data_IF_096242721488
#
_entry.id   IF_096242721488
#
_cell.length_a   1.000
_cell.length_b   1.000
_cell.length_c   1.000
_cell.angle_alpha   90.00
_cell.angle_beta   90.00
_cell.angle_gamma   90.00
#
_symmetry.space_group_name_H-M   'P 1'
#
loop_
_entity.id
_entity.type
_entity.pdbx_description
1 polymer ?
#
# COMPACT_ATOMS: atom_id res chain seq x y z
N UNK A 1 22.13 7.52 4.82
CA UNK A 1 21.17 7.63 5.36
C UNK A 1 20.43 5.86 5.87
N UNK A 2 21.04 4.79 5.26
CA UNK A 2 20.56 3.90 5.51
C UNK A 2 21.53 3.28 7.02
N UNK A 3 22.50 4.05 7.32
CA UNK A 3 23.11 3.49 8.51
C UNK A 3 22.43 4.08 10.02
N UNK A 4 21.71 5.26 9.39
CA UNK A 4 20.82 5.61 10.84
C UNK A 4 19.56 4.52 11.18
N UNK A 5 18.95 4.04 9.54
CA UNK A 5 18.43 3.25 9.58
C UNK A 5 18.25 1.89 10.41
N UNK A 6 19.10 1.78 10.87
CA UNK A 6 19.70 0.64 11.42
C UNK A 6 20.23 0.71 13.15
N UNK A 7 19.76 1.64 13.03
CA UNK A 7 20.10 2.60 14.78
C UNK A 7 18.97 2.94 15.72
N UNK A 8 18.35 1.86 16.20
CA UNK A 8 16.89 1.87 16.92
C UNK A 8 17.19 1.53 18.11
N UNK A 9 15.95 2.28 19.05
CA UNK A 9 15.86 1.87 20.25
C UNK A 9 15.43 0.19 20.35
N UNK A 10 15.01 -0.24 21.56
CA UNK A 10 14.86 -1.78 21.66
C UNK A 10 13.28 -1.69 21.28
N UNK A 11 12.42 -0.91 21.68
CA UNK A 11 10.86 -0.82 20.77
C UNK A 11 10.92 -0.48 19.64
N UNK A 12 11.96 0.25 19.11
CA UNK A 12 11.74 0.48 17.63
C UNK A 12 11.67 -0.68 16.97
N UNK A 13 12.79 -1.97 17.03
CA UNK A 13 13.24 -2.81 16.73
C UNK A 13 11.98 -4.15 17.40
N UNK A 14 11.02 -3.90 18.23
CA UNK A 14 10.06 -4.45 18.91
C UNK A 14 9.06 -4.22 17.63
N UNK A 15 8.48 -2.72 17.58
CA UNK A 15 7.65 -2.22 16.46
C UNK A 15 7.87 -2.80 14.90
N UNK A 16 9.27 -2.94 14.62
CA UNK A 16 9.56 -3.32 13.22
C UNK A 16 8.76 -4.74 13.42
N UNK A 17 9.23 -5.65 14.31
CA UNK A 17 9.28 -7.33 14.33
C UNK A 17 7.53 -7.65 14.24
N UNK A 18 6.72 -6.68 14.82
CA UNK A 18 5.65 -6.70 14.92
C UNK A 18 4.96 -6.57 13.54
N UNK A 19 5.43 -5.45 12.63
CA UNK A 19 5.00 -5.08 11.69
C UNK A 19 5.29 -6.05 10.55
N UNK A 20 6.72 -6.87 10.70
CA UNK A 20 7.35 -8.12 9.61
C UNK A 20 6.34 -8.99 9.98
N UNK A 21 5.99 -9.38 11.12
CA UNK A 21 5.44 -10.81 11.64
C UNK A 21 3.96 -10.52 10.82
N UNK A 22 3.26 -9.58 10.75
CA UNK A 22 2.10 -9.32 10.40
C UNK A 22 1.63 -9.35 8.82
N UNK A 23 2.74 -8.89 8.12
CA UNK A 23 3.42 -9.11 6.76
C UNK A 23 3.72 -10.48 5.97
N UNK A 24 4.04 -11.16 7.04
CA UNK A 24 4.99 -12.83 6.60
C UNK A 24 3.19 -13.26 7.26
N UNK A 25 2.82 -13.04 7.85
CA UNK A 25 1.32 -13.97 8.09
C UNK A 25 0.58 -13.62 6.66
N UNK A 26 0.53 -12.51 6.18
CA UNK A 26 -0.42 -11.98 4.83
C UNK A 26 0.32 -12.73 3.77
N UNK A 27 1.49 -12.44 3.98
CA UNK A 27 2.21 -13.57 2.49
C UNK A 27 2.07 -14.74 2.66
N UNK A 28 2.08 -15.45 3.84
CA UNK A 28 1.65 -17.06 4.07
C UNK A 28 0.14 -17.01 3.48
N UNK A 29 -1.14 -16.55 3.94
CA UNK A 29 -2.22 -16.35 3.25
C UNK A 29 -2.49 -16.38 1.60
N UNK A 30 -1.77 -15.13 1.44
CA UNK A 30 -1.20 -15.06 -0.48
C UNK A 30 -0.92 -16.59 -1.11
N UNK A 31 0.06 -17.26 0.11
CA UNK A 31 0.42 -18.76 -1.06
C UNK A 31 -0.69 -19.71 -1.07
N UNK A 32 -1.50 -19.48 -0.24
CA UNK A 32 -2.44 -20.74 -0.03
C UNK A 32 -3.19 -20.10 -0.92
N UNK A 33 -3.49 -18.69 -1.01
CA UNK A 33 -4.30 -18.54 -2.36
C UNK A 33 -3.72 -18.81 -3.65
N UNK A 34 -2.85 -18.78 -4.17
CA UNK A 34 -2.48 -18.82 -5.00
C UNK A 34 -1.95 -20.60 -5.25
N UNK A 35 -2.14 -21.22 -4.40
CA UNK A 35 -2.51 -22.64 -4.82
C UNK A 35 -3.50 -22.80 -4.73
N UNK A 36 -4.88 -22.58 -4.06
CA UNK A 36 -6.28 -23.17 -4.39
C UNK A 36 -7.21 -21.83 -4.88
N UNK A 37 -6.73 -20.83 -5.17
CA UNK A 37 -7.37 -20.05 -6.25
C UNK A 37 -8.09 -18.84 -5.24
N UNK A 38 -8.77 -18.30 -6.14
CA UNK A 38 -9.35 -16.84 -6.01
C UNK A 38 -11.02 -17.60 -4.45
N UNK A 39 -11.41 -19.05 -4.33
CA UNK A 39 -12.11 -19.61 -4.00
C UNK A 39 -12.19 -19.27 -2.52
N UNK A 40 -10.99 -19.14 -1.93
CA UNK A 40 -10.52 -18.77 -0.04
C UNK A 40 -11.03 -17.67 -0.14
N UNK A 41 -10.98 -16.53 -1.11
CA UNK A 41 -11.86 -14.98 -0.67
C UNK A 41 -12.92 -14.91 -0.39
N UNK A 42 -14.31 -15.91 -0.69
CA UNK A 42 -15.19 -15.65 -0.45
C UNK A 42 -15.99 -15.22 -1.89
N UNK A 43 -15.38 -14.75 -2.68
CA UNK A 43 -16.02 -13.74 -4.15
C UNK A 43 -17.09 -15.06 -4.29
N UNK A 44 -18.09 -14.53 -4.89
CA UNK A 44 -19.13 -15.11 -5.74
C UNK A 44 -19.17 -14.79 -7.49
N UNK A 45 -20.10 -15.26 -7.67
CA UNK A 45 -20.07 -14.65 -9.16
C UNK A 45 -20.70 -13.68 -9.96
N UNK A 46 -21.48 -13.45 -8.45
CA UNK A 46 -22.43 -11.95 -8.50
C UNK A 46 -21.77 -10.93 -8.15
N UNK A 47 -20.74 -11.48 -7.22
CA UNK A 47 -19.65 -10.78 -6.51
C UNK A 47 -18.26 -11.06 -6.47
N UNK A 48 -17.85 -10.37 -7.80
CA UNK A 48 -16.93 -10.54 -8.04
C UNK A 48 -15.48 -10.08 -8.02
N UNK A 49 -16.02 -8.82 -7.44
CA UNK A 49 -15.29 -7.84 -6.50
C UNK A 49 -15.46 -6.95 -5.06
N UNK A 50 -14.26 -7.79 -4.33
CA UNK A 50 -14.33 -7.79 -2.65
C UNK A 50 -13.41 -6.97 -2.16
N UNK A 51 -12.67 -7.43 -0.90
CA UNK A 51 -11.80 -6.72 -0.17
C UNK A 51 -10.51 -5.80 -1.36
N UNK A 52 -10.01 -7.00 -2.21
CA UNK A 52 -8.82 -6.07 -2.66
C UNK A 52 -9.62 -4.97 -3.86
N UNK A 53 -10.04 -4.97 -4.49
CA UNK A 53 -10.27 -3.93 -5.61
C UNK A 53 -11.34 -2.64 -4.32
N UNK A 54 -11.67 -2.78 -3.68
CA UNK A 54 -12.20 -1.75 -2.89
C UNK A 54 -11.14 -1.15 -2.23
N UNK A 55 -10.07 -1.53 -1.52
CA UNK A 55 -8.90 -1.03 -0.88
C UNK A 55 -7.79 -0.59 -2.06
N UNK A 56 -8.04 -1.10 -3.26
CA UNK A 56 -7.41 -0.73 -4.28
C UNK A 56 -7.99 0.78 -4.22
N UNK A 57 -9.21 1.10 -4.72
CA UNK A 57 -10.09 2.50 -4.90
C UNK A 57 -9.96 3.36 -3.95
N UNK A 58 -9.56 2.92 -2.67
CA UNK A 58 -9.40 3.51 -1.53
C UNK A 58 -8.16 4.12 -1.42
N UNK A 59 -6.88 3.57 -1.52
CA UNK A 59 -5.31 3.22 -1.66
C UNK A 59 -5.34 4.34 -3.28
N UNK A 60 -5.79 4.62 -3.97
CA UNK A 60 -5.95 5.15 -5.12
C UNK A 60 -6.43 7.03 -4.69
N UNK A 61 -7.52 7.11 -3.71
CA UNK A 61 -7.88 8.16 -3.29
C UNK A 61 -6.86 9.08 -2.55
N UNK A 62 -6.18 8.05 -1.31
CA UNK A 62 -5.23 8.25 -0.69
C UNK A 62 -4.13 8.92 -1.49
N UNK A 63 -3.85 7.99 -2.45
CA UNK A 63 -2.62 8.83 -3.34
C UNK A 63 -2.90 10.21 -4.17
N UNK A 64 -4.43 10.24 -4.30
CA UNK A 64 -5.27 11.81 -4.83
C UNK A 64 -4.46 12.57 -4.29
N UNK A 65 -4.54 12.43 -2.70
CA UNK A 65 -4.73 13.68 -1.80
C UNK A 65 -3.30 14.56 -1.58
N UNK A 66 -2.45 13.27 -1.93
CA UNK A 66 -0.61 14.39 -2.24
C UNK A 66 -1.01 14.78 -3.04
N UNK A 67 -1.09 14.49 -4.93
CA UNK A 67 -1.48 15.39 -5.21
C UNK A 67 -2.06 16.52 -5.58
N UNK A 68 -3.06 16.73 -4.82
CA UNK A 68 -3.77 18.12 -4.10
C UNK A 68 -2.80 18.97 -3.70
N UNK A 69 -1.82 18.53 -2.43
CA UNK A 69 -0.96 19.56 -2.03
C UNK A 69 0.24 19.89 -2.98
N UNK A 70 0.44 19.16 -4.10
CA UNK A 70 1.34 19.26 -4.69
C UNK A 70 0.91 20.19 -5.95
N UNK A 71 -0.56 20.44 -6.40
CA UNK A 71 -0.94 21.11 -7.70
C UNK A 71 -0.87 22.36 -7.29
N UNK A 72 -1.03 23.59 -5.96
CA UNK A 72 -1.01 24.50 -6.13
C UNK A 72 0.46 25.22 -5.46
N UNK A 73 1.41 24.21 -4.85
CA UNK A 73 2.83 24.83 -4.93
C UNK A 73 3.00 24.97 -6.47
N UNK A 74 3.11 24.27 -7.21
CA UNK A 74 3.88 24.37 -8.69
C UNK A 74 2.86 25.36 -9.65
N UNK A 75 1.55 25.06 -9.53
CA UNK A 75 0.74 26.31 -10.40
C UNK A 75 0.36 27.82 -9.82
N UNK A 76 0.03 27.08 -8.50
CA UNK A 76 -0.08 29.01 -7.68
C UNK A 76 1.08 29.58 -7.17
N UNK A 77 2.43 28.74 -6.72
CA UNK A 77 3.87 28.65 -6.43
C UNK A 77 3.39 29.37 -4.58
N UNK A 78 2.27 28.46 -4.23
CA UNK A 78 1.72 28.74 -2.87
C UNK A 78 3.10 27.96 -1.99
N UNK A 79 3.73 28.09 -1.34
CA UNK A 79 5.39 27.77 -0.64
C UNK A 79 5.24 27.31 0.53
N UNK A 80 3.70 27.71 1.21
CA UNK A 80 3.53 27.72 2.59
C UNK A 80 3.60 26.28 3.28
N UNK A 81 3.25 25.31 1.98
CA UNK A 81 2.71 23.66 2.25
C UNK A 81 4.43 23.03 2.08
N UNK A 82 5.61 23.88 1.82
CA UNK A 82 6.45 23.08 0.39
C UNK A 82 6.73 21.60 1.57
N UNK A 83 6.92 21.79 3.02
CA UNK A 83 7.78 20.45 3.69
C UNK A 83 6.65 20.05 3.76
N UNK A 84 5.54 19.60 3.58
CA UNK A 84 4.25 18.58 3.49
C UNK A 84 4.15 17.86 2.67
N UNK A 85 4.13 18.53 1.21
CA UNK A 85 4.62 18.08 -0.47
C UNK A 85 5.56 16.63 -0.07
N UNK A 86 6.45 16.60 0.57
CA UNK A 86 7.50 15.79 0.73
C UNK A 86 6.79 14.36 1.53
N UNK A 87 6.37 14.73 2.29
CA UNK A 87 5.54 13.44 3.32
C UNK A 87 3.99 13.22 2.53
N UNK A 88 3.97 14.21 1.44
CA UNK A 88 2.40 13.53 0.74
C UNK A 88 3.25 12.93 -0.32
N UNK A 89 4.34 12.84 -1.09
CA UNK A 89 4.99 12.16 -1.90
C UNK A 89 5.46 10.83 -1.57
N UNK A 90 6.11 10.70 -0.63
CA UNK A 90 6.51 9.33 -0.09
C UNK A 90 5.38 8.66 0.03
N UNK A 91 4.37 9.20 0.78
CA UNK A 91 3.10 8.82 1.06
C UNK A 91 2.16 7.52 -0.26
N UNK A 92 2.46 8.90 -1.44
CA UNK A 92 1.47 8.62 -2.61
C UNK A 92 2.36 7.55 -3.37
N UNK A 93 4.04 7.68 -3.46
CA UNK A 93 4.60 6.16 -3.97
C UNK A 93 4.12 4.64 -2.93
N UNK A 94 4.18 5.21 -1.95
CA UNK A 94 3.81 3.75 -1.08
C UNK A 94 2.01 3.07 -1.44
N UNK A 95 1.40 4.55 -1.17
CA UNK A 95 -0.23 4.05 -1.39
C UNK A 95 0.02 3.21 -2.88
N UNK A 96 0.18 3.69 -4.42
CA UNK A 96 0.60 3.50 -5.75
C UNK A 96 0.97 2.18 -5.84
N UNK A 97 2.25 1.76 -4.79
CA UNK A 97 2.77 0.30 -4.95
C UNK A 97 2.01 -0.68 -4.00
N UNK A 98 0.66 -0.37 -3.18
CA UNK A 98 -0.22 -1.18 -2.74
C UNK A 98 -1.21 -1.18 -3.58
N UNK A 99 -1.63 -0.32 -4.52
CA UNK A 99 -2.88 -0.40 -5.63
C UNK A 99 -2.14 -1.53 -6.13
N UNK A 100 -0.92 -1.22 -6.74
CA UNK A 100 -0.14 -2.58 -7.56
C UNK A 100 -0.45 -3.91 -7.50
N UNK A 101 -0.05 -3.93 -5.94
CA UNK A 101 -0.20 -5.59 -5.43
C UNK A 101 -1.23 -5.31 -4.83
N UNK A 102 -2.57 -5.15 -5.06
CA UNK A 102 -3.94 -5.71 -4.61
C UNK A 102 -4.44 -5.89 -6.19
N UNK A 103 -3.90 -5.44 -7.45
CA UNK A 103 -4.57 -5.57 -8.44
C UNK A 103 -3.73 -7.03 -9.28
N UNK A 104 -2.66 -7.20 -8.74
CA UNK A 104 -1.93 -8.57 -8.92
C UNK A 104 -2.54 -9.86 -7.91
N UNK A 105 -2.81 -9.57 -7.31
CA UNK A 105 -3.25 -10.35 -6.06
C UNK A 105 -4.91 -10.74 -6.21
N UNK A 106 -5.49 -9.66 -7.04
CA UNK A 106 -6.72 -9.71 -7.24
C UNK A 106 -7.19 -10.81 -8.45
N UNK A 107 -6.03 -10.63 -9.67
CA UNK A 107 -6.47 -11.26 -10.36
C UNK A 107 -5.78 -12.79 -10.40
N UNK A 108 -5.38 -13.29 -9.51
CA UNK A 108 -5.34 -15.10 -8.62
C UNK A 108 -4.44 -15.69 -9.90
N UNK A 109 -4.01 -15.55 -10.76
CA UNK A 109 -2.97 -16.29 -11.53
C UNK A 109 -1.78 -14.84 -12.20
N UNK A 110 -1.10 -14.18 -11.44
CA UNK A 110 -0.50 -12.94 -11.87
C UNK A 110 1.03 -13.49 -12.55
N UNK A 111 1.30 -15.18 -12.87
CA UNK A 111 2.44 -15.62 -13.46
C UNK A 111 2.18 -15.31 -15.36
N UNK A 112 0.82 -15.72 -15.88
CA UNK A 112 0.20 -15.26 -16.80
C UNK A 112 0.20 -14.04 -17.65
#
# INVERSE_FOLDING_TARGET
MIEKALKGSPRYYGALMVFLAVMGIGAGFYLVQLNKGLTITGLSRDVSWGFYIAQFTYMVGVAASAVMLVLPYYFHHYKAYSKMIIMGEFLAIAAVIMCLGFIVIDIGQPQR
#
